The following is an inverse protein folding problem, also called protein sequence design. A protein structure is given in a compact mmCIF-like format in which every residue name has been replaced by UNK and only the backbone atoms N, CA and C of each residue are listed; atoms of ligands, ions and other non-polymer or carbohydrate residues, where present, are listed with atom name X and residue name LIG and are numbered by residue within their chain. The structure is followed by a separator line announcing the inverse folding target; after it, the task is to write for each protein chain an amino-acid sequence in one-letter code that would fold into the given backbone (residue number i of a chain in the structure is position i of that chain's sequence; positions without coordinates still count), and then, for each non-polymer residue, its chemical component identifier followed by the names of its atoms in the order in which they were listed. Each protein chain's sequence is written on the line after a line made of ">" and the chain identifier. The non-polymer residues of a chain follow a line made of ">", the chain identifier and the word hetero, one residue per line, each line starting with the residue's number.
data_IF_953244820216
#
_entry.id   IF_953244820216
#
_cell.length_a   1.000
_cell.length_b   1.000
_cell.length_c   1.000
_cell.angle_alpha   90.00
_cell.angle_beta   90.00
_cell.angle_gamma   90.00
#
_symmetry.space_group_name_H-M   'P 1'
#
loop_
_entity.id
_entity.type
_entity.pdbx_description
1 polymer ?
#
# COMPACT_ATOMS: atom_id res chain seq x y z
N UNK A 1 4.22 6.98 -9.62
CA UNK A 1 5.07 5.70 -8.49
C UNK A 1 6.48 5.42 -8.97
N UNK A 2 6.54 4.90 -10.38
CA UNK A 2 7.68 4.88 -10.94
C UNK A 2 8.84 5.63 -11.17
N UNK A 3 8.10 6.97 -11.62
CA UNK A 3 9.18 8.15 -11.63
C UNK A 3 9.22 8.59 -10.71
N UNK A 4 8.73 8.34 -9.08
CA UNK A 4 9.43 8.59 -8.17
C UNK A 4 10.26 7.81 -7.19
N UNK A 5 10.13 6.32 -7.42
CA UNK A 5 11.73 5.71 -6.86
C UNK A 5 12.93 5.33 -8.05
N UNK A 6 11.93 5.85 -9.40
CA UNK A 6 13.20 6.27 -10.40
C UNK A 6 14.20 7.20 -10.46
N UNK A 7 14.56 8.22 -9.36
CA UNK A 7 15.07 9.21 -8.94
C UNK A 7 16.06 9.05 -8.90
N UNK A 8 17.14 9.54 -9.15
CA UNK A 8 19.00 9.00 -9.07
C UNK A 8 19.30 9.27 -7.45
N UNK A 9 19.08 10.19 -7.19
CA UNK A 9 19.24 10.68 -5.69
C UNK A 9 18.54 9.73 -4.68
N UNK A 10 17.86 8.36 -5.04
CA UNK A 10 17.38 7.45 -3.81
C UNK A 10 18.66 7.00 -4.00
N UNK A 11 19.45 6.52 -5.05
CA UNK A 11 20.32 5.32 -4.57
C UNK A 11 20.22 3.93 -5.33
N UNK A 12 18.82 3.87 -5.71
CA UNK A 12 18.17 2.50 -5.73
C UNK A 12 17.50 2.41 -6.68
N UNK A 13 17.83 1.55 -7.83
CA UNK A 13 17.35 1.45 -9.16
C UNK A 13 15.96 0.37 -8.85
N UNK A 14 14.78 0.57 -8.52
CA UNK A 14 13.72 0.27 -7.99
C UNK A 14 12.35 0.64 -8.82
N UNK A 15 12.13 -0.55 -9.65
CA UNK A 15 10.89 -0.49 -10.49
C UNK A 15 9.83 -1.82 -9.76
N UNK A 16 8.44 -0.73 -9.97
CA UNK A 16 7.40 -1.22 -9.87
C UNK A 16 6.64 -1.43 -11.05
N UNK A 17 6.07 -2.99 -10.99
CA UNK A 17 5.22 -4.07 -12.31
C UNK A 17 4.36 -4.75 -11.03
N UNK A 18 2.93 -3.87 -11.54
CA UNK A 18 1.62 -4.28 -11.82
C UNK A 18 0.90 -5.98 -12.07
N UNK A 19 0.94 -7.09 -11.06
CA UNK A 19 0.68 -8.15 -11.72
C UNK A 19 -0.42 -8.69 -11.51
N UNK A 20 -1.11 -7.69 -10.52
CA UNK A 20 -2.76 -8.04 -10.34
C UNK A 20 -3.28 -6.79 -9.89
N UNK A 21 -4.61 -6.35 -10.75
CA UNK A 21 -5.65 -5.69 -10.35
C UNK A 21 -6.89 -6.30 -9.72
N UNK A 22 -7.67 -6.24 -8.67
CA UNK A 22 -9.06 -6.81 -7.89
C UNK A 22 -9.78 -5.62 -7.62
N UNK A 23 -10.67 -5.58 -8.04
CA UNK A 23 -11.50 -4.43 -7.73
C UNK A 23 -12.96 -5.43 -7.61
N UNK A 24 -13.19 -4.65 -6.00
CA UNK A 24 -14.30 -4.97 -5.08
C UNK A 24 -16.00 -4.04 -5.21
N UNK A 25 -16.62 -4.48 -6.14
CA UNK A 25 -17.93 -4.02 -5.92
C UNK A 25 -18.76 -4.66 -4.53
N UNK A 26 -18.32 -5.37 -3.88
CA UNK A 26 -19.57 -6.31 -2.83
C UNK A 26 -19.14 -5.58 -1.50
N UNK A 27 -19.82 -4.78 -0.83
CA UNK A 27 -19.85 -4.98 0.60
C UNK A 27 -19.37 -5.62 1.05
N UNK A 28 -19.94 -6.90 1.21
CA UNK A 28 -19.18 -8.35 1.85
C UNK A 28 -18.05 -8.44 2.18
N UNK A 29 -17.34 -7.61 0.99
CA UNK A 29 -15.61 -8.51 1.09
C UNK A 29 -14.94 -7.67 1.42
N UNK A 30 -15.42 -5.78 2.11
CA UNK A 30 -14.69 -4.82 1.93
C UNK A 30 -14.11 -5.25 3.40
N UNK A 31 -12.81 -4.74 3.63
CA UNK A 31 -11.79 -5.06 4.82
C UNK A 31 -11.71 -3.54 5.82
N UNK A 32 -12.88 -2.38 5.41
CA UNK A 32 -12.34 -1.21 5.68
C UNK A 32 -13.32 -1.27 7.03
N UNK A 33 -13.22 -0.95 7.97
CA UNK A 33 -14.02 -0.53 9.04
C UNK A 33 -13.93 1.35 9.13
N UNK A 34 -14.79 1.85 8.68
CA UNK A 34 -14.85 3.51 8.77
C UNK A 34 -14.17 3.78 10.46
N UNK A 35 -13.37 4.77 10.00
CA UNK A 35 -12.66 5.95 11.12
C UNK A 35 -11.65 5.01 12.07
N UNK A 36 -11.67 3.76 11.39
CA UNK A 36 -10.61 2.72 12.09
C UNK A 36 -9.55 2.59 11.44
N UNK A 37 -8.36 3.76 11.75
CA UNK A 37 -7.28 2.75 10.36
C UNK A 37 -6.63 1.34 11.22
N UNK A 38 -6.50 1.75 12.19
CA UNK A 38 -5.59 0.63 13.47
C UNK A 38 -6.09 -0.96 12.53
N UNK A 39 -7.65 -1.16 12.68
CA UNK A 39 -8.49 -2.45 12.44
C UNK A 39 -8.27 -2.58 10.61
N UNK A 40 -8.66 -1.44 10.10
CA UNK A 40 -8.98 -1.69 8.52
C UNK A 40 -7.48 -1.87 8.15
N UNK A 41 -6.48 -1.30 8.74
CA UNK A 41 -4.82 -1.91 7.94
C UNK A 41 -4.67 -3.33 8.58
N UNK A 42 -4.98 -3.82 9.88
CA UNK A 42 -4.94 -5.62 10.15
C UNK A 42 -5.63 -6.53 9.42
N UNK A 43 -6.72 -5.50 8.69
CA UNK A 43 -7.95 -6.58 8.01
C UNK A 43 -7.62 -6.51 6.33
N UNK A 44 -6.84 -5.67 6.40
CA UNK A 44 -6.07 -5.79 4.92
C UNK A 44 -4.69 -6.41 4.65
N UNK A 45 -4.49 -6.77 6.08
CA UNK A 45 -2.57 -7.46 5.99
C UNK A 45 -3.35 -8.83 6.32
N UNK A 46 -4.50 -9.03 6.73
CA UNK A 46 -4.89 -10.01 6.94
C UNK A 46 -5.61 -11.34 5.77
N UNK A 47 -6.36 -10.30 5.04
CA UNK A 47 -6.63 -10.23 3.74
C UNK A 47 -5.51 -10.75 2.70
N UNK A 48 -4.42 -10.18 2.67
CA UNK A 48 -2.94 -10.13 1.68
C UNK A 48 -2.72 -11.13 1.92
N UNK A 49 -1.97 -11.25 3.50
CA UNK A 49 -2.11 -12.93 3.73
C UNK A 49 -2.70 -14.28 3.49
N UNK A 50 -3.80 -14.31 3.72
CA UNK A 50 -4.59 -15.44 2.94
C UNK A 50 -4.84 -15.76 1.29
N UNK A 51 -4.38 -14.29 0.31
CA UNK A 51 -4.26 -14.32 -0.95
C UNK A 51 -3.06 -14.58 -1.37
N UNK A 52 -1.97 -14.41 -0.94
CA UNK A 52 -0.64 -15.08 -0.59
C UNK A 52 -0.70 -16.70 -0.45
N UNK A 53 -1.25 -17.55 0.65
CA UNK A 53 -1.23 -18.42 1.18
C UNK A 53 -1.51 -19.32 -0.53
N UNK A 54 -2.46 -19.13 -1.05
CA UNK A 54 -3.35 -19.16 -2.31
C UNK A 54 -2.70 -19.56 -3.28
N UNK A 55 -1.84 -18.56 -3.61
CA UNK A 55 -0.83 -18.26 -4.74
C UNK A 55 0.73 -19.38 -4.84
N UNK A 56 0.90 -19.56 -6.15
CA UNK A 56 2.29 -20.49 -6.23
C UNK A 56 3.28 -19.68 -6.16
N UNK A 57 4.21 -20.02 -5.65
CA UNK A 57 5.61 -18.99 -5.54
C UNK A 57 5.99 -17.91 -7.08
N UNK A 58 5.25 -18.50 -7.86
CA UNK A 58 5.44 -17.62 -9.33
C UNK A 58 4.31 -16.64 -9.53
N UNK A 59 3.31 -16.83 -9.08
CA UNK A 59 1.93 -15.57 -8.51
C UNK A 59 2.28 -14.03 -7.72
N UNK A 60 3.18 -15.00 -6.61
CA UNK A 60 3.22 -14.45 -5.59
C UNK A 60 3.42 -12.65 -5.97
N UNK A 61 3.04 -11.39 -5.37
CA UNK A 61 3.65 -10.65 -5.40
C UNK A 61 4.25 -10.49 -3.66
N UNK A 62 4.82 -8.87 -3.85
CA UNK A 62 6.02 -8.72 -2.30
C UNK A 62 5.10 -7.80 -2.12
N UNK A 63 4.52 -6.92 -2.75
CA UNK A 63 3.83 -5.61 -1.72
C UNK A 63 2.02 -5.71 -2.48
N UNK A 64 1.15 -5.74 -1.43
CA UNK A 64 -0.05 -4.81 -1.80
C UNK A 64 -0.62 -3.85 -1.42
N UNK A 65 -1.72 -3.19 -2.33
CA UNK A 65 -2.04 -1.69 -1.97
C UNK A 65 -3.30 -1.81 -1.92
N UNK A 66 -3.98 -1.82 -1.19
CA UNK A 66 -5.39 -1.63 -0.91
C UNK A 66 -6.10 -0.11 -1.40
N UNK A 67 -6.72 0.28 -2.36
CA UNK A 67 -7.74 1.75 -2.45
C UNK A 67 -8.76 1.33 -2.10
N UNK A 68 -9.11 2.98 -1.51
CA UNK A 68 -10.60 3.02 -0.86
C UNK A 68 -10.87 4.60 -0.77
N UNK A 69 -12.16 4.54 -1.29
CA UNK A 69 -12.86 6.10 -0.90
C UNK A 69 -13.58 6.45 0.52
N UNK A 70 -14.16 5.26 1.21
CA UNK A 70 -14.36 5.33 2.73
C UNK A 70 -13.25 5.93 3.73
N UNK A 71 -14.38 6.85 4.56
CA UNK A 71 -13.39 7.39 5.81
C UNK A 71 -12.76 6.04 6.41
N UNK A 72 -10.72 6.33 6.59
CA UNK A 72 -10.35 5.20 6.95
C UNK A 72 -9.45 5.78 8.28
N UNK A 73 -9.93 7.12 8.58
CA UNK A 73 -9.56 7.77 9.66
C UNK A 73 -8.32 8.21 10.12
N UNK A 74 -8.21 9.63 10.19
CA UNK A 74 -6.88 10.40 9.98
C UNK A 74 -6.11 10.43 8.87
N UNK A 75 -4.69 9.98 8.57
CA UNK A 75 -4.08 10.02 7.86
C UNK A 75 -4.43 9.30 6.65
N UNK A 76 -4.02 9.94 4.98
CA UNK A 76 -4.76 9.15 4.02
C UNK A 76 -4.03 8.00 2.94
N UNK A 77 -2.99 7.44 4.09
CA UNK A 77 -2.52 6.16 3.90
C UNK A 77 -1.75 5.46 5.42
N UNK A 78 -1.87 4.50 5.66
CA UNK A 78 -1.31 3.77 6.52
C UNK A 78 -0.23 2.86 6.05
N UNK A 79 0.82 2.24 6.50
CA UNK A 79 1.59 1.02 5.85
C UNK A 79 2.47 0.20 7.58
N UNK A 80 2.41 -1.05 7.67
CA UNK A 80 3.71 -1.13 8.31
C UNK A 80 4.82 -1.00 7.70
N UNK A 81 5.78 -0.87 8.81
CA UNK A 81 7.59 -0.49 8.99
C UNK A 81 8.14 -1.70 8.21
N UNK A 82 8.93 -2.05 7.34
CA UNK A 82 9.69 -2.93 6.95
C UNK A 82 9.30 -4.53 6.64
N UNK A 83 8.10 -4.10 5.85
CA UNK A 83 7.23 -5.15 5.89
C UNK A 83 6.96 -5.99 4.44
N UNK A 84 8.13 -5.35 3.61
CA UNK A 84 8.30 -6.15 2.12
C UNK A 84 8.48 -7.72 2.52
N UNK A 85 7.93 -8.32 1.14
CA UNK A 85 7.68 -9.62 1.44
C UNK A 85 6.77 -10.59 3.09
N UNK A 86 7.05 -10.25 3.62
CA UNK A 86 6.31 -10.63 4.74
C UNK A 86 4.91 -10.65 4.23
N UNK A 87 3.88 -11.69 4.60
CA UNK A 87 2.39 -11.27 4.34
C UNK A 87 1.30 -11.27 5.08
N UNK A 88 1.66 -10.96 6.16
CA UNK A 88 1.07 -10.17 7.38
C UNK A 88 2.25 -8.90 7.52
N UNK A 89 2.51 -8.33 6.74
CA UNK A 89 2.88 -6.97 7.03
C UNK A 89 3.15 -6.09 5.43
N UNK A 90 2.96 -6.37 4.55
CA UNK A 90 3.15 -6.13 2.83
C UNK A 90 2.02 -5.42 2.09
N UNK A 91 1.18 -5.23 2.85
CA UNK A 91 0.20 -4.45 2.35
C UNK A 91 -0.58 -3.06 3.18
N UNK A 92 -0.26 -1.64 2.24
CA UNK A 92 -0.87 -0.42 2.66
C UNK A 92 -2.17 -0.38 2.43
N UNK A 93 -2.80 0.42 3.00
CA UNK A 93 -4.15 1.10 3.20
C UNK A 93 -3.90 2.60 2.74
N UNK A 94 -4.88 2.80 1.45
CA UNK A 94 -4.98 3.71 1.12
C UNK A 94 -6.46 4.59 0.68
N UNK A 95 -6.59 5.87 0.95
CA UNK A 95 -7.36 6.76 0.75
C UNK A 95 -7.53 7.34 -0.72
N UNK A 96 -8.17 6.95 -1.56
CA UNK A 96 -8.32 7.67 -2.84
C UNK A 96 -8.43 9.33 -2.71
N UNK A 97 -7.56 10.06 -3.11
CA UNK A 97 -7.83 11.04 -2.75
C UNK A 97 -7.49 12.27 -4.64
N UNK A 98 -7.37 11.51 -5.53
CA UNK A 98 -7.69 11.97 -6.52
C UNK A 98 -6.46 11.85 -7.00
N UNK A 99 -5.48 12.75 -7.91
CA UNK A 99 -4.16 13.19 -8.46
C UNK A 99 -3.53 12.67 -7.31
N UNK A 100 -3.57 13.41 -5.79
CA UNK A 100 -2.44 13.35 -4.95
C UNK A 100 -2.26 11.72 -4.40
N UNK A 101 -3.11 10.66 -4.63
CA UNK A 101 -2.59 9.60 -4.48
C UNK A 101 -1.65 9.07 -5.06
N UNK A 102 -1.41 9.26 -6.00
CA UNK A 102 0.07 8.31 -6.43
C UNK A 102 1.66 8.96 -5.43
N UNK A 103 1.22 9.91 -4.82
CA UNK A 103 2.60 10.58 -3.83
C UNK A 103 1.57 9.56 -2.69
N UNK A 104 0.80 9.41 -2.19
CA UNK A 104 0.14 9.03 -0.56
C UNK A 104 0.82 7.56 -0.88
N UNK A 105 0.64 6.35 -1.89
CA UNK A 105 1.19 5.78 -2.28
C UNK A 105 2.38 5.58 -2.62
N UNK A 106 3.36 6.01 -2.93
CA UNK A 106 4.47 6.17 -2.66
C UNK A 106 5.55 6.13 -1.50
N UNK A 107 4.63 7.03 -0.64
CA UNK A 107 5.11 7.33 0.32
C UNK A 107 4.60 5.82 1.85
N UNK A 108 3.62 5.28 1.54
CA UNK A 108 3.05 3.98 2.23
C UNK A 108 3.81 2.62 1.55
N UNK A 109 4.60 3.03 0.39
CA UNK A 109 5.14 1.79 -0.06
C UNK A 109 6.59 1.79 0.28
N UNK A 110 7.00 3.20 0.98
CA UNK A 110 8.64 3.18 1.28
C UNK A 110 8.48 3.24 2.50
N UNK A 111 7.73 3.25 3.34
CA UNK A 111 7.41 2.33 4.64
C UNK A 111 7.66 1.35 4.44
N UNK A 112 6.60 0.35 3.61
CA UNK A 112 6.89 -0.89 3.70
C UNK A 112 8.31 -1.67 3.36
N UNK A 113 9.34 -0.83 2.61
CA UNK A 113 10.08 -0.99 2.12
C UNK A 113 11.25 -0.39 3.09
N UNK A 114 10.90 -0.53 4.63
CA UNK A 114 11.77 -0.12 5.49
C UNK A 114 12.81 1.32 5.34
N UNK A 115 12.47 2.19 4.44
CA UNK A 115 12.86 3.65 4.78
C UNK A 115 12.33 4.76 4.72
N UNK A 116 12.53 5.39 5.98
CA UNK A 116 12.30 6.24 6.51
C UNK A 116 12.30 7.60 5.71
N UNK A 117 11.20 7.84 4.78
CA UNK A 117 11.34 8.73 3.44
C UNK A 117 10.32 9.84 4.05
N UNK A 118 11.67 11.04 4.57
CA UNK A 118 11.14 12.35 4.56
C UNK A 118 10.84 12.93 3.27
N UNK A 119 9.07 12.87 2.48
CA UNK A 119 9.17 13.70 1.40
C UNK A 119 9.06 14.93 2.29
N UNK A 120 9.87 15.96 1.66
CA UNK A 120 9.23 17.73 1.40
C UNK A 120 8.66 17.53 0.59
N UNK A 121 7.29 17.98 0.49
CA UNK A 121 6.25 18.24 -0.41
C UNK A 121 7.09 19.77 -0.82
N UNK A 122 7.26 20.12 -2.01
CA UNK A 122 7.44 21.52 -2.64
C UNK A 122 6.24 22.56 -2.26
N UNK A 123 6.85 23.02 -1.35
CA UNK A 123 5.82 24.33 -0.80
C UNK A 123 5.50 25.22 -2.05
N UNK A 124 3.82 24.89 -2.30
CA UNK A 124 3.71 25.99 -3.24
C UNK A 124 2.67 26.76 -2.74
#
# INVERSE_FOLDING_TARGET
>A
MSAIYGDPTLGANLKFVVLRMIFYEDESVNQIIEDNSTVSLENVNTWNKNILTNLSMDERHDVAVWITRLNIGGPSGYAPVSGVCDPERSCSLNRDEGLSSAFILAHELGHILGKIIFFKLPSY
#
